data_IF_768028810508
#
_entry.id   IF_768028810508
#
_cell.length_a   1.000
_cell.length_b   1.000
_cell.length_c   1.000
_cell.angle_alpha   90.00
_cell.angle_beta   90.00
_cell.angle_gamma   90.00
#
_symmetry.space_group_name_H-M   'P 1'
#
loop_
_entity.id
_entity.type
_entity.pdbx_description
1 polymer ?
#
# COMPACT_ATOMS: atom_id res chain seq x y z
N UNK A 1 29.69 13.61 1.57
CA UNK A 1 28.46 12.88 1.80
C UNK A 1 27.96 13.48 3.07
N UNK A 2 26.74 14.60 2.71
CA UNK A 2 26.09 15.42 3.76
C UNK A 2 25.58 15.28 4.48
N UNK A 3 26.15 15.12 5.78
CA UNK A 3 25.48 14.03 6.83
C UNK A 3 24.22 14.90 7.47
N UNK A 4 22.98 14.79 6.87
CA UNK A 4 21.60 14.79 7.29
C UNK A 4 21.25 14.07 8.17
N UNK A 5 20.91 15.59 9.32
CA UNK A 5 20.21 15.55 10.48
C UNK A 5 19.46 14.88 10.90
N UNK A 6 19.45 14.02 12.18
CA UNK A 6 18.24 13.69 12.41
C UNK A 6 17.02 13.74 12.07
N UNK A 7 16.98 15.58 12.53
CA UNK A 7 15.88 16.46 12.24
C UNK A 7 15.33 16.71 11.16
N UNK A 8 16.64 16.72 10.48
CA UNK A 8 15.91 16.70 8.86
C UNK A 8 15.65 15.53 8.28
N UNK A 9 16.40 14.70 8.72
CA UNK A 9 15.33 13.60 8.44
C UNK A 9 14.26 13.12 9.01
N UNK A 10 13.74 13.55 9.75
CA UNK A 10 12.26 13.54 10.80
C UNK A 10 11.32 14.52 9.91
N UNK A 11 11.61 15.54 9.66
CA UNK A 11 11.63 16.34 8.68
C UNK A 11 10.74 16.22 6.97
N UNK A 12 11.99 15.65 6.25
CA UNK A 12 11.81 14.71 5.24
C UNK A 12 10.65 13.95 5.35
N UNK A 13 10.43 13.04 6.52
CA UNK A 13 9.98 12.16 6.65
C UNK A 13 8.05 12.50 6.81
N UNK A 14 8.10 13.56 7.41
CA UNK A 14 6.99 14.34 7.93
C UNK A 14 6.27 14.80 6.34
N UNK A 15 7.21 15.50 5.56
CA UNK A 15 7.14 15.95 4.40
C UNK A 15 6.56 14.99 3.62
N UNK A 16 7.19 13.85 3.18
CA UNK A 16 6.45 12.64 2.35
C UNK A 16 5.41 12.39 2.79
N UNK A 17 5.07 11.95 4.25
CA UNK A 17 3.72 11.77 4.23
C UNK A 17 2.76 12.82 4.35
N UNK A 18 2.74 13.97 4.14
CA UNK A 18 1.89 14.77 4.05
C UNK A 18 1.78 15.03 2.61
N UNK A 19 2.62 15.00 1.37
CA UNK A 19 2.88 14.68 0.34
C UNK A 19 1.94 13.37 -0.18
N UNK A 20 1.98 12.27 0.12
CA UNK A 20 1.28 11.10 0.03
C UNK A 20 -0.24 11.25 0.60
N UNK A 21 -0.48 12.29 1.34
CA UNK A 21 -1.99 12.16 2.02
C UNK A 21 -2.24 13.20 1.39
N UNK A 22 -1.63 14.32 0.31
CA UNK A 22 -2.31 15.36 -0.68
C UNK A 22 -2.95 14.42 -2.11
N UNK A 23 -1.92 13.48 -1.99
CA UNK A 23 -1.75 13.09 -3.78
C UNK A 23 -3.18 11.66 -3.01
N UNK A 24 -3.24 10.80 -2.17
CA UNK A 24 -4.53 10.39 -1.85
C UNK A 24 -5.91 11.01 -1.81
N UNK A 25 -5.60 12.41 -1.44
CA UNK A 25 -7.09 13.18 -1.61
C UNK A 25 -7.54 13.41 -3.30
N UNK A 26 -6.43 13.99 -3.66
CA UNK A 26 -6.16 14.22 -5.33
C UNK A 26 -7.12 13.21 -6.03
N UNK A 27 -7.24 11.82 -5.68
CA UNK A 27 -7.56 10.92 -6.88
C UNK A 27 -6.50 10.22 -7.51
N UNK A 28 -4.99 10.72 -7.21
CA UNK A 28 -4.48 10.03 -8.07
C UNK A 28 -3.80 8.68 -7.41
N UNK A 29 -3.60 7.89 -8.45
CA UNK A 29 -3.05 6.51 -8.25
C UNK A 29 -1.46 6.58 -7.20
N UNK A 30 -2.41 5.55 -6.85
CA UNK A 30 -1.03 5.16 -5.33
C UNK A 30 -0.55 3.79 -5.58
N UNK A 31 0.47 3.43 -5.64
CA UNK A 31 0.92 1.89 -6.00
C UNK A 31 1.90 1.81 -4.35
N UNK A 32 1.66 0.63 -3.91
CA UNK A 32 1.84 -0.39 -2.62
C UNK A 32 2.61 -1.70 -3.55
N UNK A 33 4.10 -1.74 -2.80
CA UNK A 33 4.91 -2.48 -2.87
C UNK A 33 4.85 -3.50 -1.61
N UNK A 34 4.43 -5.37 -1.77
CA UNK A 34 4.25 -5.59 -0.89
C UNK A 34 4.91 -6.97 -0.89
N UNK A 35 6.65 -7.36 -0.37
CA UNK A 35 7.34 -8.00 -0.61
C UNK A 35 7.18 -9.35 0.85
N UNK A 36 7.08 -10.65 0.39
CA UNK A 36 7.06 -11.49 1.54
C UNK A 36 7.40 -12.94 1.30
N UNK A 37 7.30 -13.88 2.19
CA UNK A 37 7.54 -15.61 1.08
C UNK A 37 6.88 -15.77 0.33
N UNK A 38 7.38 -16.98 -0.53
CA UNK A 38 6.52 -17.25 -1.80
C UNK A 38 5.61 -17.37 -1.24
N UNK A 39 5.71 -18.84 -0.41
CA UNK A 39 4.26 -19.25 0.07
C UNK A 39 3.33 -18.31 0.90
N UNK A 40 3.69 -16.77 1.37
CA UNK A 40 2.60 -15.52 1.73
C UNK A 40 2.34 -15.46 0.50
N UNK A 41 3.10 -15.28 -0.66
CA UNK A 41 2.38 -14.43 -2.03
C UNK A 41 1.51 -15.86 -2.49
N UNK A 42 1.97 -16.91 -2.75
CA UNK A 42 1.27 -18.20 -3.27
C UNK A 42 -0.21 -17.87 -2.84
N UNK A 43 -0.90 -17.65 -1.72
CA UNK A 43 -1.92 -17.44 -0.61
C UNK A 43 -2.60 -16.15 -1.68
N UNK A 44 -1.87 -14.83 -1.30
CA UNK A 44 -2.37 -13.62 -2.10
C UNK A 44 -3.06 -13.99 -3.07
N UNK A 45 -2.08 -14.36 -4.28
CA UNK A 45 -2.26 -14.76 -5.76
C UNK A 45 -3.70 -15.69 -5.63
N UNK A 46 -3.81 -16.86 -5.19
CA UNK A 46 -4.89 -17.47 -4.60
C UNK A 46 -5.94 -16.72 -4.79
N UNK A 47 -6.17 -16.18 -3.66
CA UNK A 47 -7.32 -15.19 -3.42
C UNK A 47 -7.30 -14.47 -4.31
N UNK A 48 -6.42 -13.51 -4.86
CA UNK A 48 -6.75 -12.44 -6.28
C UNK A 48 -7.64 -13.25 -7.08
N UNK A 49 -7.20 -14.63 -7.75
CA UNK A 49 -7.16 -15.18 -8.65
C UNK A 49 -8.91 -15.48 -8.32
N UNK A 50 -9.43 -16.44 -6.86
CA UNK A 50 -10.48 -16.36 -6.52
C UNK A 50 -11.59 -15.41 -6.50
N UNK A 51 -11.11 -14.41 -6.09
CA UNK A 51 -12.14 -12.87 -6.24
C UNK A 51 -12.74 -12.49 -7.63
N UNK A 52 -11.47 -12.37 -9.00
CA UNK A 52 -11.46 -12.26 -9.94
C UNK A 52 -11.08 -11.23 -10.85
N UNK A 53 -11.02 -10.56 -11.67
CA UNK A 53 -10.75 -9.08 -12.06
C UNK A 53 -9.66 -8.74 -12.47
N UNK A 54 -9.24 -7.66 -12.47
CA UNK A 54 -7.77 -7.16 -12.58
C UNK A 54 -7.48 -7.78 -10.47
N UNK A 55 -6.18 -7.23 -10.43
CA UNK A 55 -5.35 -7.28 -9.32
C UNK A 55 -5.88 -6.43 -8.11
N UNK A 56 -6.04 -5.16 -8.58
CA UNK A 56 -6.77 -4.01 -7.67
C UNK A 56 -8.47 -4.22 -7.44
N UNK A 57 -8.84 -4.60 -8.43
CA UNK A 57 -10.05 -4.86 -7.60
C UNK A 57 -10.57 -6.44 -6.65
N UNK A 58 -9.47 -7.16 -7.16
CA UNK A 58 -10.00 -8.41 -6.27
C UNK A 58 -9.51 -7.76 -4.80
N UNK A 59 -8.13 -6.98 -4.62
CA UNK A 59 -7.86 -6.85 -3.56
C UNK A 59 -8.88 -5.70 -2.45
N UNK A 60 -9.70 -5.03 -3.41
CA UNK A 60 -10.30 -4.43 -3.03
C UNK A 60 -11.48 -5.01 -2.73
N UNK A 61 -11.68 -5.99 -3.17
CA UNK A 61 -12.96 -6.58 -2.80
C UNK A 61 -12.48 -7.41 -1.70
N UNK A 62 -11.34 -8.23 -1.72
CA UNK A 62 -11.16 -8.78 -0.32
C UNK A 62 -11.01 -7.87 0.87
N UNK A 63 -10.67 -6.56 0.81
CA UNK A 63 -10.06 -5.76 2.15
C UNK A 63 -11.46 -5.30 2.39
N UNK A 64 -12.42 -4.89 1.28
CA UNK A 64 -13.86 -4.18 1.80
C UNK A 64 -14.38 -5.54 2.53
N UNK A 65 -14.77 -6.72 2.18
CA UNK A 65 -15.35 -8.20 2.82
C UNK A 65 -14.64 -7.96 4.29
N UNK A 66 -13.45 -8.41 4.31
CA UNK A 66 -12.49 -8.22 5.72
C UNK A 66 -13.00 -6.93 6.67
N UNK A 67 -13.15 -5.47 6.17
CA UNK A 67 -13.50 -4.70 6.96
C UNK A 67 -15.24 -4.73 7.01
N UNK A 68 -15.87 -5.15 7.25
CA UNK A 68 -17.44 -5.43 7.06
C UNK A 68 -17.45 -6.59 7.90
N UNK A 69 -16.92 -7.59 7.85
CA UNK A 69 -17.09 -8.51 8.54
C UNK A 69 -15.97 -9.22 9.64
N UNK A 70 -14.81 -8.09 9.99
CA UNK A 70 -13.74 -8.82 11.00
C UNK A 70 -14.58 -8.05 12.43
#
# INVERSE_FOLDING_TARGET
MTNISPEAKKRYAKTATAINQAKLKSGEYRRIGVQGKAAEMDIIDAAIAKAGGSKTQALVAICSFYLENA
#
